data_IF_458527466047
#
_entry.id   IF_458527466047
#
_cell.length_a   1.000
_cell.length_b   1.000
_cell.length_c   1.000
_cell.angle_alpha   90.00
_cell.angle_beta   90.00
_cell.angle_gamma   90.00
#
_symmetry.space_group_name_H-M   'P 1'
#
loop_
_entity.id
_entity.type
_entity.pdbx_description
1 polymer ?
#
# COMPACT_ATOMS: atom_id res chain seq x y z
N UNK A 1 31.16 -80.92 -30.75
CA UNK A 1 30.19 -80.07 -31.65
C UNK A 1 30.45 -79.11 -31.59
N UNK A 2 30.17 -78.44 -32.84
CA UNK A 2 29.09 -77.29 -33.84
C UNK A 2 29.24 -76.12 -33.20
N UNK A 3 29.96 -75.11 -32.83
CA UNK A 3 29.89 -74.10 -33.93
C UNK A 3 28.18 -73.86 -33.96
N UNK A 4 28.13 -72.45 -33.74
CA UNK A 4 27.73 -71.12 -35.00
C UNK A 4 27.58 -69.92 -33.49
N UNK A 5 28.70 -68.63 -33.84
CA UNK A 5 28.69 -67.62 -35.05
C UNK A 5 27.32 -66.33 -35.29
N UNK A 6 28.33 -65.08 -34.50
CA UNK A 6 27.52 -64.02 -35.86
C UNK A 6 26.07 -63.37 -35.60
N UNK A 7 26.42 -62.07 -34.83
CA UNK A 7 25.94 -60.98 -35.10
C UNK A 7 24.33 -60.37 -35.90
N UNK A 8 24.39 -59.13 -35.76
CA UNK A 8 23.71 -58.09 -36.07
C UNK A 8 21.97 -57.90 -35.85
N UNK A 9 21.65 -55.96 -35.44
CA UNK A 9 20.69 -55.67 -35.44
C UNK A 9 20.27 -55.33 -34.55
N UNK A 10 20.48 -53.44 -33.74
CA UNK A 10 19.86 -52.15 -34.94
C UNK A 10 18.99 -51.51 -33.76
N UNK A 11 19.64 -50.81 -33.21
CA UNK A 11 18.62 -49.27 -32.67
C UNK A 11 17.11 -49.61 -32.69
N UNK A 12 16.65 -49.54 -31.68
CA UNK A 12 15.36 -48.57 -31.14
C UNK A 12 15.61 -47.94 -29.87
N UNK A 13 15.46 -46.99 -29.94
CA UNK A 13 14.94 -45.74 -28.55
C UNK A 13 13.66 -46.04 -27.62
N UNK A 14 13.89 -45.54 -26.57
CA UNK A 14 12.31 -45.01 -25.93
C UNK A 14 13.75 -44.12 -24.58
N UNK A 15 13.63 -42.94 -25.05
CA UNK A 15 13.43 -41.45 -24.62
C UNK A 15 12.12 -41.66 -23.30
N UNK A 16 12.68 -41.68 -22.21
CA UNK A 16 11.28 -41.39 -21.53
C UNK A 16 11.05 -40.03 -20.58
N UNK A 17 10.19 -39.22 -21.57
CA UNK A 17 10.10 -38.30 -21.38
C UNK A 17 9.17 -38.12 -19.99
N UNK A 18 9.66 -38.05 -18.60
CA UNK A 18 8.70 -37.66 -17.67
C UNK A 18 8.27 -36.93 -17.50
N UNK A 19 7.22 -36.20 -18.40
CA UNK A 19 6.03 -34.92 -18.38
C UNK A 19 6.21 -34.82 -16.27
N UNK A 20 6.61 -34.30 -15.87
CA UNK A 20 5.95 -33.84 -14.51
C UNK A 20 4.47 -33.12 -14.96
N UNK A 21 3.27 -33.36 -15.53
CA UNK A 21 1.81 -32.55 -14.78
C UNK A 21 2.02 -32.37 -13.65
N UNK A 22 2.38 -30.72 -13.58
CA UNK A 22 2.39 -29.97 -12.67
C UNK A 22 0.89 -30.02 -12.46
N UNK A 23 -0.06 -30.70 -11.91
CA UNK A 23 -1.72 -30.42 -11.65
C UNK A 23 -1.60 -28.92 -10.85
N UNK A 24 -1.34 -27.84 -11.35
CA UNK A 24 -2.10 -26.28 -10.94
C UNK A 24 -3.23 -26.87 -11.01
N UNK A 25 -3.63 -26.70 -9.76
CA UNK A 25 -5.39 -26.51 -9.62
C UNK A 25 -5.76 -25.30 -9.84
N UNK A 26 -6.80 -24.97 -10.63
CA UNK A 26 -6.38 -22.94 -11.44
C UNK A 26 -7.51 -23.00 -10.28
N UNK A 27 -6.91 -22.00 -9.22
CA UNK A 27 -7.91 -21.18 -8.16
C UNK A 27 -8.74 -20.35 -8.87
N UNK A 28 -9.83 -20.69 -8.43
CA UNK A 28 -10.98 -19.48 -9.02
C UNK A 28 -11.28 -18.99 -8.22
N UNK A 29 -10.37 -17.92 -9.08
CA UNK A 29 -10.34 -16.48 -8.12
C UNK A 29 -11.37 -15.55 -8.03
N UNK A 30 -11.38 -15.49 -6.58
CA UNK A 30 -12.99 -14.59 -6.25
C UNK A 30 -12.86 -13.35 -7.19
N UNK A 31 -14.22 -12.91 -7.15
CA UNK A 31 -14.81 -11.69 -8.42
C UNK A 31 -13.87 -10.38 -7.80
N UNK A 32 -13.62 -10.14 -6.48
CA UNK A 32 -12.94 -9.19 -5.58
C UNK A 32 -11.67 -9.43 -5.68
N UNK A 33 -11.00 -10.27 -5.62
CA UNK A 33 -9.48 -10.21 -5.91
C UNK A 33 -8.91 -9.06 -6.71
N UNK A 34 -7.26 -8.53 -5.89
CA UNK A 34 -7.39 -7.39 -7.13
C UNK A 34 -6.68 -8.11 -7.86
N UNK A 35 -5.83 -7.28 -8.92
CA UNK A 35 -5.86 -7.16 -10.23
C UNK A 35 -4.31 -7.78 -10.18
N UNK A 36 -4.05 -8.76 -10.54
CA UNK A 36 -3.13 -10.17 -11.09
C UNK A 36 -1.66 -8.78 -11.84
N UNK A 37 -0.85 -9.43 -11.51
CA UNK A 37 0.49 -8.92 -12.66
C UNK A 37 0.22 -8.81 -13.84
N UNK A 38 -0.86 -10.48 -14.07
CA UNK A 38 -0.46 -10.53 -16.12
C UNK A 38 -1.91 -9.63 -16.48
N UNK A 39 -2.75 -9.26 -15.31
CA UNK A 39 -3.97 -8.18 -15.71
C UNK A 39 -4.12 -6.68 -15.52
N UNK A 40 -2.50 -6.76 -14.76
CA UNK A 40 -2.03 -5.16 -15.10
C UNK A 40 -1.30 -4.96 -16.47
N UNK A 41 -0.90 -6.35 -16.38
CA UNK A 41 -0.13 -6.02 -18.24
C UNK A 41 -0.77 -5.58 -19.00
N UNK A 42 -1.99 -7.27 -19.06
CA UNK A 42 -2.72 -7.20 -20.29
C UNK A 42 -3.57 -5.65 -20.43
N UNK A 43 -4.11 -5.03 -19.23
CA UNK A 43 -4.51 -3.47 -19.18
C UNK A 43 -3.72 -2.61 -19.66
N UNK A 44 -2.36 -2.65 -19.54
CA UNK A 44 -1.01 -1.75 -20.57
C UNK A 44 -1.56 -2.11 -21.41
N UNK A 45 -1.46 -3.31 -21.79
CA UNK A 45 -0.96 -3.53 -23.27
C UNK A 45 -2.61 -3.36 -24.13
N UNK A 46 -3.57 -3.45 -23.69
CA UNK A 46 -5.06 -2.82 -24.28
C UNK A 46 -4.79 -1.20 -24.66
N UNK A 47 -4.76 -0.80 -23.54
CA UNK A 47 -4.69 0.83 -23.78
C UNK A 47 -3.18 1.62 -24.64
N UNK A 48 -2.24 1.00 -24.26
CA UNK A 48 -1.16 1.13 -24.90
C UNK A 48 -1.48 1.05 -26.75
N UNK A 49 -2.09 -0.11 -27.30
CA UNK A 49 -2.70 -0.42 -28.73
C UNK A 49 -3.68 0.12 -28.93
N UNK A 50 -4.36 1.18 -28.23
CA UNK A 50 -5.87 1.84 -28.74
C UNK A 50 -5.01 2.65 -29.29
N UNK A 51 -6.16 3.43 -30.24
CA UNK A 51 -5.41 4.57 -30.87
C UNK A 51 -5.91 5.98 -30.14
N UNK A 52 -7.04 5.32 -29.28
CA UNK A 52 -7.46 6.97 -28.48
C UNK A 52 -6.54 7.41 -27.54
N UNK A 53 -4.96 6.87 -27.69
CA UNK A 53 -3.79 6.87 -26.69
C UNK A 53 -2.64 7.48 -27.54
N UNK A 54 -1.81 8.51 -27.23
CA UNK A 54 -0.58 8.54 -27.65
C UNK A 54 0.40 8.88 -27.27
N UNK A 55 2.04 8.63 -27.33
CA UNK A 55 2.72 8.75 -26.38
C UNK A 55 3.00 10.26 -26.00
N UNK A 56 3.58 10.95 -24.92
CA UNK A 56 3.52 10.45 -23.68
C UNK A 56 1.71 9.71 -23.14
N UNK A 57 1.93 8.43 -22.54
CA UNK A 57 0.61 8.03 -21.41
C UNK A 57 0.71 7.49 -20.53
N UNK A 58 0.51 8.23 -19.55
CA UNK A 58 0.47 7.83 -17.96
C UNK A 58 -0.03 7.40 -17.23
N UNK A 59 -0.15 6.11 -16.13
CA UNK A 59 -1.01 5.99 -15.52
C UNK A 59 -1.17 6.05 -14.32
N UNK A 60 -2.29 6.96 -13.35
CA UNK A 60 -2.14 7.59 -12.34
C UNK A 60 -3.15 6.44 -11.29
N UNK A 61 -4.01 5.54 -11.65
CA UNK A 61 -4.75 4.66 -11.24
C UNK A 61 -5.22 3.62 -12.48
N UNK A 62 -4.74 1.84 -11.78
CA UNK A 62 -5.10 0.70 -12.16
C UNK A 62 -5.84 -0.09 -10.68
N UNK A 63 -7.17 -0.13 -10.96
CA UNK A 63 -7.56 -1.19 -10.05
C UNK A 63 -8.56 -2.26 -10.42
N UNK A 64 -9.19 -3.32 -9.89
CA UNK A 64 -10.56 -3.52 -10.36
C UNK A 64 -11.32 -2.77 -10.09
N UNK A 65 -12.49 -2.88 -11.29
CA UNK A 65 -13.70 -2.52 -11.50
C UNK A 65 -14.75 -3.39 -10.76
N UNK A 66 -14.97 -3.07 -9.59
CA UNK A 66 -15.68 -4.05 -8.44
C UNK A 66 -16.85 -4.32 -9.10
N UNK A 67 -17.30 -5.93 -9.13
CA UNK A 67 -18.56 -6.33 -9.87
C UNK A 67 -19.89 -5.71 -8.91
N UNK A 68 -20.82 -5.44 -9.31
CA UNK A 68 -22.14 -5.25 -8.83
C UNK A 68 -22.56 -6.14 -7.54
N UNK A 69 -22.65 -5.68 -6.45
CA UNK A 69 -22.99 -6.04 -5.16
C UNK A 69 -23.91 -7.53 -5.35
N UNK A 70 -25.09 -7.39 -6.13
CA UNK A 70 -25.92 -8.44 -6.27
C UNK A 70 -25.12 -9.24 -6.86
N UNK A 71 -24.44 -9.78 -7.99
CA UNK A 71 -23.94 -10.34 -8.87
C UNK A 71 -22.97 -11.37 -7.39
N UNK A 72 -21.55 -10.40 -6.94
CA UNK A 72 -20.94 -11.30 -5.80
C UNK A 72 -21.76 -11.82 -5.09
N UNK A 73 -23.13 -10.64 -3.99
CA UNK A 73 -23.51 -11.65 -3.58
C UNK A 73 -24.55 -13.24 -3.76
N UNK A 74 -24.91 -13.27 -5.23
CA UNK A 74 -25.44 -14.67 -5.72
C UNK A 74 -24.41 -15.55 -6.23
N UNK A 75 -23.01 -15.53 -5.65
CA UNK A 75 -22.23 -16.78 -5.88
C UNK A 75 -22.21 -16.87 -7.25
N UNK A 76 -22.78 -16.55 -8.36
CA UNK A 76 -22.64 -16.93 -9.77
C UNK A 76 -21.28 -17.35 -9.95
N UNK A 77 -20.72 -18.60 -9.95
CA UNK A 77 -19.55 -19.17 -10.48
C UNK A 77 -19.54 -18.93 -12.03
N UNK A 78 -20.28 -18.79 -12.80
CA UNK A 78 -20.09 -18.31 -13.87
C UNK A 78 -19.28 -16.92 -14.42
N UNK A 79 -17.87 -17.41 -15.00
CA UNK A 79 -17.08 -16.25 -15.33
C UNK A 79 -17.38 -15.08 -15.34
N UNK A 80 -17.40 -14.44 -14.12
CA UNK A 80 -17.85 -13.22 -14.02
C UNK A 80 -16.94 -12.06 -15.12
N UNK A 81 -17.36 -11.25 -16.48
CA UNK A 81 -16.22 -10.39 -16.79
C UNK A 81 -15.15 -9.95 -15.59
N UNK A 82 -13.86 -9.56 -15.98
CA UNK A 82 -12.89 -9.06 -14.74
C UNK A 82 -12.73 -8.05 -15.36
N UNK A 83 -13.22 -7.04 -14.82
CA UNK A 83 -13.30 -5.42 -15.17
C UNK A 83 -11.88 -4.57 -14.58
N UNK A 84 -11.01 -3.87 -15.07
CA UNK A 84 -10.55 -2.67 -14.24
C UNK A 84 -10.65 -0.99 -14.53
N UNK A 85 -11.06 -0.75 -13.68
CA UNK A 85 -10.77 1.01 -13.80
C UNK A 85 -9.83 1.36 -13.87
N UNK A 86 -9.33 2.48 -15.19
CA UNK A 86 -7.77 2.84 -15.00
C UNK A 86 -8.19 4.12 -15.43
N UNK A 87 -7.22 5.38 -14.61
CA UNK A 87 -7.22 6.63 -14.74
C UNK A 87 -5.77 6.50 -15.61
N UNK A 88 -5.81 7.55 -17.13
CA UNK A 88 -4.44 7.60 -17.66
C UNK A 88 -4.56 9.08 -18.00
N UNK A 89 -3.55 9.94 -17.67
CA UNK A 89 -3.16 11.10 -18.64
C UNK A 89 -2.60 10.69 -19.96
N UNK A 90 -3.08 11.50 -20.49
CA UNK A 90 -2.86 11.77 -22.21
C UNK A 90 -2.90 13.37 -22.92
N UNK A 91 -2.25 13.53 -23.89
CA UNK A 91 -2.22 15.41 -24.15
C UNK A 91 -3.04 16.01 -22.95
N UNK A 92 -2.46 16.21 -22.59
CA UNK A 92 -2.93 17.19 -21.04
C UNK A 92 -4.35 16.79 -20.49
N UNK A 93 -4.78 15.85 -20.94
CA UNK A 93 -6.43 15.31 -20.25
C UNK A 93 -6.16 14.11 -19.56
N UNK A 94 -6.94 14.10 -18.15
CA UNK A 94 -7.30 13.23 -17.42
C UNK A 94 -8.58 11.71 -18.08
N UNK A 95 -8.27 10.64 -18.51
CA UNK A 95 -9.22 9.26 -19.71
C UNK A 95 -9.08 8.60 -18.13
N UNK A 96 -10.93 8.16 -18.00
CA UNK A 96 -11.16 7.39 -17.07
C UNK A 96 -11.94 6.23 -17.32
N UNK A 97 -11.05 5.16 -17.83
CA UNK A 97 -12.01 4.04 -18.76
C UNK A 97 -12.03 2.61 -17.82
N UNK A 98 -13.21 2.08 -18.28
CA UNK A 98 -13.62 0.58 -18.08
C UNK A 98 -12.82 -0.45 -18.92
N UNK A 99 -12.29 -1.10 -19.00
CA UNK A 99 -11.41 -2.18 -19.37
C UNK A 99 -12.32 -3.44 -19.31
N UNK A 100 -12.87 -4.69 -19.92
CA UNK A 100 -12.73 -5.80 -20.32
C UNK A 100 -11.92 -6.57 -20.74
N UNK A 101 -11.38 -7.32 -18.95
CA UNK A 101 -9.12 -7.99 -19.40
C UNK A 101 -10.19 -9.25 -19.87
N UNK A 102 -11.07 -9.86 -19.98
CA UNK A 102 -11.76 -11.23 -20.73
C UNK A 102 -11.79 -11.07 -22.47
N UNK A 103 -12.60 -10.17 -22.83
CA UNK A 103 -12.71 -9.82 -23.81
C UNK A 103 -11.69 -9.04 -24.37
N UNK A 104 -10.57 -8.56 -24.16
CA UNK A 104 -9.66 -7.86 -24.21
C UNK A 104 -9.65 -6.21 -25.06
N UNK A 105 -10.87 -5.66 -24.35
CA UNK A 105 -11.54 -4.59 -24.98
C UNK A 105 -11.65 -3.34 -23.63
N UNK A 106 -11.89 -2.01 -24.31
CA UNK A 106 -12.56 -0.92 -23.76
C UNK A 106 -13.96 -1.03 -23.70
N UNK A 107 -14.61 -1.23 -22.99
CA UNK A 107 -16.12 -1.17 -22.47
C UNK A 107 -16.51 0.55 -22.46
N UNK A 108 -15.50 1.16 -21.72
CA UNK A 108 -15.82 2.41 -21.40
C UNK A 108 -14.74 3.42 -21.21
N UNK A 109 -14.95 4.99 -22.40
CA UNK A 109 -14.30 5.82 -21.75
C UNK A 109 -15.02 7.18 -22.00
N UNK A 110 -14.13 7.67 -20.57
CA UNK A 110 -15.02 9.15 -20.85
C UNK A 110 -13.71 9.91 -20.78
N UNK A 111 -13.52 11.53 -20.84
CA UNK A 111 -12.54 12.56 -20.70
C UNK A 111 -13.10 13.42 -19.36
N UNK A 112 -12.23 13.09 -18.26
CA UNK A 112 -12.81 13.86 -17.02
C UNK A 112 -12.07 15.10 -16.96
N UNK A 113 -14.01 15.92 -17.26
CA UNK A 113 -13.77 17.61 -17.48
C UNK A 113 -13.93 18.11 -16.75
N UNK A 114 -14.42 17.34 -15.11
CA UNK A 114 -14.51 17.92 -13.82
C UNK A 114 -13.84 18.70 -13.12
N UNK A 115 -13.67 19.41 -11.68
CA UNK A 115 -11.98 20.00 -10.86
C UNK A 115 -11.22 18.80 -10.65
N UNK A 116 -9.99 19.07 -10.17
CA UNK A 116 -9.01 18.21 -9.00
C UNK A 116 -8.27 17.21 -10.75
N UNK A 117 -6.94 16.49 -9.87
CA UNK A 117 -6.00 15.66 -10.92
C UNK A 117 -6.23 14.34 -10.32
N UNK A 118 -5.84 13.37 -11.14
CA UNK A 118 -5.39 12.26 -10.72
C UNK A 118 -4.22 11.97 -9.08
N UNK A 119 -4.19 10.81 -8.56
CA UNK A 119 -3.23 10.29 -7.59
C UNK A 119 -1.60 10.89 -8.33
N UNK A 120 -0.84 11.30 -7.57
CA UNK A 120 0.80 11.50 -8.22
C UNK A 120 1.33 10.18 -8.54
N UNK A 121 1.74 10.32 -9.82
CA UNK A 121 2.78 8.85 -9.87
C UNK A 121 4.46 8.91 -8.92
N UNK A 122 4.65 7.94 -8.97
CA UNK A 122 6.28 8.08 -7.96
C UNK A 122 7.11 8.52 -8.89
N UNK A 123 7.14 8.13 -10.33
CA UNK A 123 7.99 8.48 -11.16
C UNK A 123 7.66 10.04 -11.81
N UNK A 124 6.54 11.10 -11.82
CA UNK A 124 6.51 12.14 -11.57
C UNK A 124 7.04 13.18 -10.67
N UNK A 125 6.82 12.43 -9.45
CA UNK A 125 7.30 13.25 -8.27
C UNK A 125 8.55 13.26 -8.07
N UNK A 126 9.58 12.05 -8.26
CA UNK A 126 10.94 11.49 -8.58
C UNK A 126 11.62 12.59 -9.98
N UNK A 127 10.64 13.34 -10.69
CA UNK A 127 11.85 14.11 -11.69
C UNK A 127 11.40 15.64 -11.07
N UNK A 128 10.07 15.60 -10.83
CA UNK A 128 10.02 16.83 -10.31
C UNK A 128 10.84 17.39 -8.96
N UNK A 129 11.44 16.10 -8.22
CA UNK A 129 12.52 16.68 -7.07
C UNK A 129 13.59 16.89 -8.07
N UNK A 130 14.08 16.61 -8.82
CA UNK A 130 15.18 16.46 -9.80
C UNK A 130 15.70 18.11 -10.00
N UNK A 131 14.50 18.77 -10.52
CA UNK A 131 14.18 20.02 -11.16
C UNK A 131 15.34 20.95 -10.29
N UNK A 132 14.88 21.05 -9.09
CA UNK A 132 16.13 22.37 -7.84
C UNK A 132 17.24 21.72 -8.12
N UNK A 133 17.77 20.39 -8.45
CA UNK A 133 18.99 20.71 -7.88
C UNK A 133 20.14 21.18 -9.11
N UNK A 134 19.20 21.00 -10.27
CA UNK A 134 20.08 21.68 -11.56
C UNK A 134 19.93 23.39 -11.72
N UNK A 135 18.47 23.77 -10.69
CA UNK A 135 17.95 25.16 -11.35
C UNK A 135 19.24 26.09 -10.74
N UNK A 136 19.61 26.97 -11.49
CA UNK A 136 20.43 28.18 -11.14
C UNK A 136 19.94 29.32 -9.79
N UNK A 137 18.83 29.42 -10.12
CA UNK A 137 18.42 30.75 -8.60
C UNK A 137 18.77 29.89 -7.27
N UNK A 138 18.38 28.32 -7.52
CA UNK A 138 18.16 27.46 -6.30
C UNK A 138 19.54 27.51 -6.02
N UNK A 139 20.42 26.71 -6.67
CA UNK A 139 22.08 26.59 -6.16
C UNK A 139 23.20 27.91 -5.92
N UNK A 140 22.15 29.15 -6.25
CA UNK A 140 22.87 31.01 -5.92
C UNK A 140 22.19 30.63 -4.35
N UNK A 141 20.84 29.90 -4.16
CA UNK A 141 20.34 30.45 -3.18
C UNK A 141 21.26 29.44 -1.49
N UNK A 142 21.65 28.29 -2.34
CA UNK A 142 22.15 27.22 -1.36
C UNK A 142 23.48 28.01 -0.83
N UNK A 143 23.99 28.24 -1.98
CA UNK A 143 25.90 29.20 -1.97
C UNK A 143 25.57 29.77 -1.04
N UNK A 144 24.53 31.03 -1.08
CA UNK A 144 24.50 32.01 0.16
C UNK A 144 23.74 31.56 1.26
N UNK A 145 23.87 29.99 1.11
CA UNK A 145 23.41 29.66 2.90
C UNK A 145 24.77 28.72 3.28
N UNK A 146 25.81 28.50 2.73
CA UNK A 146 26.99 27.52 2.77
C UNK A 146 26.40 26.49 2.67
N UNK A 147 25.46 25.92 1.77
CA UNK A 147 24.78 24.68 1.54
C UNK A 147 25.51 24.23 0.33
N UNK A 148 25.92 23.11 0.19
CA UNK A 148 26.42 22.07 -0.72
C UNK A 148 25.30 21.27 -1.13
N UNK A 149 25.19 21.51 -2.86
CA UNK A 149 24.11 20.66 -3.04
C UNK A 149 23.75 19.13 -3.19
N UNK A 150 25.55 18.55 -2.98
CA UNK A 150 25.48 16.71 -2.92
C UNK A 150 24.59 16.41 -1.57
N UNK A 151 24.16 17.83 -0.51
CA UNK A 151 23.33 16.75 0.17
C UNK A 151 22.18 17.26 0.70
N UNK A 152 21.54 18.15 -0.97
CA UNK A 152 20.10 18.33 -0.70
C UNK A 152 19.37 17.25 -0.88
N UNK A 153 18.14 17.10 -0.70
CA UNK A 153 16.95 15.90 -0.75
C UNK A 153 15.70 16.81 -1.27
N UNK A 154 15.10 17.00 -1.91
CA UNK A 154 13.64 17.24 -2.23
C UNK A 154 12.26 16.55 -1.97
N UNK A 155 11.60 17.37 -1.99
CA UNK A 155 10.22 16.44 -1.56
C UNK A 155 8.69 16.95 -2.10
N UNK A 156 7.77 16.35 -3.17
CA UNK A 156 6.78 16.75 -3.22
C UNK A 156 5.72 17.38 -2.41
N UNK A 157 4.87 18.61 -2.62
CA UNK A 157 3.65 18.72 -1.96
C UNK A 157 3.09 19.11 -2.97
N UNK A 158 1.40 18.62 -2.62
CA UNK A 158 0.51 19.10 -3.33
C UNK A 158 -0.30 20.43 -2.97
N UNK A 159 -0.88 20.92 -3.89
CA UNK A 159 -0.72 22.40 -3.15
C UNK A 159 -2.62 22.83 -3.06
N UNK A 160 -3.18 22.23 -2.77
CA UNK A 160 -4.17 22.39 -2.89
C UNK A 160 -5.33 23.25 -4.11
N UNK A 161 -6.28 24.03 -3.42
CA UNK A 161 -7.06 24.63 -4.14
C UNK A 161 -7.28 26.02 -3.19
N UNK A 162 -7.60 27.22 -3.85
CA UNK A 162 -7.91 28.50 -2.78
C UNK A 162 -8.48 29.16 -3.13
N UNK A 163 -9.62 29.03 -4.29
CA UNK A 163 -10.39 30.07 -4.70
C UNK A 163 -9.96 30.54 -5.89
N UNK A 164 -8.91 30.48 -6.91
CA UNK A 164 -8.67 30.65 -8.10
C UNK A 164 -9.74 30.30 -9.12
N UNK A 165 -9.65 31.20 -10.30
CA UNK A 165 -10.82 30.83 -11.09
C UNK A 165 -10.50 30.39 -12.27
N UNK A 166 -9.38 30.36 -12.69
CA UNK A 166 -8.47 30.16 -13.83
C UNK A 166 -8.65 28.19 -13.42
N UNK A 167 -8.38 27.10 -14.18
CA UNK A 167 -8.22 25.76 -13.83
C UNK A 167 -6.38 25.92 -13.96
N UNK A 168 -5.76 25.59 -12.84
CA UNK A 168 -4.99 25.56 -12.29
C UNK A 168 -4.17 24.93 -13.29
N UNK A 169 -3.13 24.59 -13.59
CA UNK A 169 -2.01 23.90 -14.27
C UNK A 169 -1.69 22.54 -13.02
N UNK A 170 -1.12 21.29 -13.91
CA UNK A 170 -1.27 20.28 -13.08
C UNK A 170 0.28 21.12 -11.91
N UNK A 171 0.10 21.78 -10.99
CA UNK A 171 1.45 21.86 -10.16
C UNK A 171 1.46 21.33 -8.70
N UNK A 172 2.68 21.37 -8.65
CA UNK A 172 3.25 20.86 -7.41
C UNK A 172 4.67 21.55 -6.84
N UNK A 173 4.17 21.86 -5.27
CA UNK A 173 5.54 22.35 -4.77
C UNK A 173 6.63 21.49 -4.27
N UNK A 174 7.74 22.34 -4.36
CA UNK A 174 8.90 21.43 -4.27
C UNK A 174 9.45 21.97 -3.23
N UNK A 175 10.04 21.27 -1.45
CA UNK A 175 10.29 22.18 -0.70
C UNK A 175 11.95 21.28 -0.74
N UNK A 176 13.12 21.45 -0.33
CA UNK A 176 14.37 20.63 0.23
C UNK A 176 14.57 21.08 1.12
N UNK A 177 15.44 19.95 1.81
CA UNK A 177 16.13 19.74 2.98
C UNK A 177 17.43 19.29 2.90
N UNK A 178 18.38 19.61 3.46
CA UNK A 178 19.76 18.59 4.21
C UNK A 178 19.66 17.62 4.59
N UNK A 179 20.08 16.68 3.79
CA UNK A 179 20.49 15.28 4.54
C UNK A 179 22.27 15.08 4.32
N UNK A 180 22.80 14.12 4.22
CA UNK A 180 24.37 13.84 4.15
C UNK A 180 24.62 13.10 5.71
N UNK A 181 24.75 14.04 6.56
CA UNK A 181 25.30 13.97 8.06
C UNK A 181 23.64 13.26 9.14
N UNK A 182 22.41 12.80 8.29
CA UNK A 182 21.59 11.88 9.31
C UNK A 182 20.57 11.44 8.20
N UNK A 183 20.19 10.54 8.04
CA UNK A 183 18.62 10.32 7.02
C UNK A 183 17.29 11.12 8.18
N UNK A 184 17.59 11.85 9.04
CA UNK A 184 15.92 12.49 9.23
C UNK A 184 16.29 13.71 8.35
N UNK A 185 16.16 13.74 7.77
CA UNK A 185 16.24 15.21 6.30
C UNK A 185 15.23 15.94 6.74
N UNK A 186 13.70 15.39 7.15
CA UNK A 186 12.75 16.41 7.43
C UNK A 186 12.80 17.17 8.68
N UNK A 187 14.34 16.48 9.44
CA UNK A 187 13.81 17.91 10.62
C UNK A 187 15.23 19.09 10.13
N UNK A 188 15.24 19.23 8.88
CA UNK A 188 16.52 19.72 8.20
C UNK A 188 15.97 20.72 7.06
N UNK A 189 14.73 21.50 7.23
CA UNK A 189 13.95 22.30 6.06
C UNK A 189 15.52 23.09 5.43
N UNK A 190 15.37 23.53 4.20
CA UNK A 190 16.02 24.56 3.76
C UNK A 190 14.85 25.85 3.72
N UNK A 191 14.08 26.77 5.05
CA UNK A 191 13.27 27.13 4.86
C UNK A 191 13.34 28.48 3.74
N UNK A 192 12.42 29.17 4.04
CA UNK A 192 11.83 30.15 3.14
C UNK A 192 11.94 29.94 1.40
N UNK A 193 12.26 28.78 0.73
CA UNK A 193 12.66 28.41 -0.34
C UNK A 193 11.31 27.71 -0.56
N UNK A 194 10.53 28.61 -1.91
CA UNK A 194 9.45 28.11 -2.39
C UNK A 194 9.71 27.62 -3.93
N UNK A 195 9.39 26.70 -4.29
CA UNK A 195 9.40 25.90 -5.58
C UNK A 195 8.41 25.69 -6.46
N UNK A 196 7.68 26.09 -7.15
CA UNK A 196 6.53 25.66 -8.14
C UNK A 196 6.92 24.83 -8.97
N UNK A 197 6.73 23.64 -9.46
CA UNK A 197 6.82 22.96 -10.28
C UNK A 197 5.44 22.33 -11.53
N UNK A 198 5.66 22.72 -12.94
CA UNK A 198 4.57 22.02 -13.76
C UNK A 198 4.87 21.22 -14.29
N UNK A 199 3.69 19.73 -13.81
CA UNK A 199 4.00 18.39 -13.83
C UNK A 199 3.51 18.01 -15.40
N UNK A 200 2.97 18.62 -16.09
CA UNK A 200 2.64 18.64 -17.50
C UNK A 200 3.86 19.12 -18.40
N UNK A 201 4.60 19.93 -18.60
CA UNK A 201 5.49 20.22 -18.79
C UNK A 201 7.00 20.15 -18.23
N UNK A 202 6.67 19.04 -16.85
CA UNK A 202 8.04 18.94 -15.90
C UNK A 202 9.04 20.21 -16.04
N UNK A 203 8.91 21.43 -15.49
CA UNK A 203 9.57 22.27 -15.38
C UNK A 203 8.97 22.81 -14.14
N UNK A 204 10.21 23.72 -13.82
CA UNK A 204 10.21 24.92 -12.55
C UNK A 204 9.44 26.11 -13.18
N UNK A 205 8.09 26.14 -12.92
CA UNK A 205 7.49 27.43 -13.29
C UNK A 205 7.46 28.85 -12.50
N UNK A 206 8.07 28.97 -10.91
CA UNK A 206 8.06 30.04 -10.21
C UNK A 206 8.75 29.20 -9.36
N UNK A 207 10.15 30.27 -8.77
CA UNK A 207 11.24 30.07 -7.52
C UNK A 207 11.00 31.23 -6.90
N UNK A 208 10.65 31.29 -5.91
CA UNK A 208 10.82 32.67 -4.85
C UNK A 208 12.15 31.81 -3.50
N UNK A 209 12.95 32.73 -2.98
CA UNK A 209 13.93 32.89 -1.92
C UNK A 209 13.32 34.15 -1.37
N UNK A 210 12.54 33.90 -0.18
CA UNK A 210 11.74 35.10 0.52
C UNK A 210 12.63 35.30 1.71
N UNK A 211 13.60 34.50 2.49
CA UNK A 211 13.97 34.40 3.39
C UNK A 211 14.88 33.16 4.23
N UNK A 212 16.32 34.03 4.41
CA UNK A 212 16.99 33.42 4.86
C UNK A 212 17.03 32.57 6.39
N UNK A 213 16.52 31.56 6.43
CA UNK A 213 16.63 30.97 7.85
C UNK A 213 17.91 29.70 8.13
N UNK A 214 18.33 29.80 9.41
CA UNK A 214 19.50 28.88 9.35
C UNK A 214 19.02 27.47 9.45
N UNK A 215 19.94 26.59 8.61
CA UNK A 215 18.87 25.16 8.33
C UNK A 215 19.26 24.23 9.96
N UNK A 216 18.32 23.55 10.66
CA UNK A 216 18.93 22.95 11.99
C UNK A 216 19.67 22.30 11.81
N UNK A 217 20.46 21.95 12.72
CA UNK A 217 21.32 20.89 13.31
C UNK A 217 21.29 19.69 13.18
N UNK A 218 22.21 18.92 12.51
CA UNK A 218 22.06 16.80 11.95
C UNK A 218 21.52 16.22 13.45
N UNK A 219 23.14 16.76 14.65
CA UNK A 219 23.29 16.47 16.31
C UNK A 219 22.09 15.72 16.56
N UNK A 220 21.88 14.46 16.82
CA UNK A 220 20.58 13.87 17.61
C UNK A 220 19.03 13.60 16.94
N UNK A 221 19.31 14.05 15.43
CA UNK A 221 17.94 13.72 14.92
C UNK A 221 18.21 12.31 14.13
N UNK A 222 19.05 11.44 13.63
CA UNK A 222 19.14 10.69 13.12
C UNK A 222 18.41 9.22 14.15
N UNK A 223 17.48 8.13 13.14
CA UNK A 223 16.87 7.42 14.27
C UNK A 223 17.21 6.24 13.87
N UNK A 224 18.22 5.56 13.13
CA UNK A 224 19.04 4.69 12.62
C UNK A 224 19.55 4.13 13.88
N UNK A 225 19.59 2.54 14.39
CA UNK A 225 20.46 2.37 15.34
C UNK A 225 22.03 2.41 15.08
N UNK A 226 22.53 2.25 14.03
CA UNK A 226 23.79 1.98 13.87
C UNK A 226 24.47 3.55 14.04
N UNK A 227 23.61 3.95 13.64
CA UNK A 227 24.10 5.54 14.12
C UNK A 227 23.86 6.84 15.56
N UNK A 228 23.05 5.90 15.91
CA UNK A 228 22.42 6.74 17.57
C UNK A 228 23.47 6.11 18.68
N UNK A 229 23.84 4.92 17.86
CA UNK A 229 24.74 3.99 19.40
C UNK A 229 23.86 3.18 20.22
N UNK A 230 24.11 2.45 21.07
CA UNK A 230 23.54 1.70 21.63
C UNK A 230 22.37 2.15 22.45
N UNK A 231 21.25 1.16 22.14
CA UNK A 231 19.86 1.27 23.03
C UNK A 231 20.34 1.59 24.52
N UNK A 232 20.12 3.01 24.71
CA UNK A 232 20.31 3.55 26.54
C UNK A 232 18.93 3.23 27.38
N UNK A 233 18.11 2.68 27.02
CA UNK A 233 16.71 2.51 27.64
C UNK A 233 17.16 1.25 28.27
N UNK A 234 15.87 0.76 29.10
CA UNK A 234 15.85 -0.64 29.69
C UNK A 234 15.56 -1.45 28.99
N UNK A 235 16.71 -2.73 28.75
CA UNK A 235 16.61 -3.71 27.97
C UNK A 235 15.53 -4.48 28.56
N UNK A 236 14.38 -5.31 27.32
CA UNK A 236 13.17 -5.98 27.66
C UNK A 236 14.00 -7.19 27.79
N UNK A 237 13.36 -8.20 28.20
CA UNK A 237 13.67 -9.87 28.21
C UNK A 237 12.92 -10.18 26.62
N UNK A 238 13.89 -11.04 26.28
CA UNK A 238 13.37 -11.60 25.06
C UNK A 238 12.12 -12.36 25.34
N UNK A 239 11.27 -12.29 24.59
CA UNK A 239 10.14 -13.49 24.53
C UNK A 239 9.47 -13.74 23.42
N UNK A 240 9.19 -14.62 23.17
CA UNK A 240 8.46 -15.31 21.54
C UNK A 240 6.53 -15.99 22.15
N UNK A 241 5.83 -15.98 21.03
CA UNK A 241 4.88 -17.07 21.22
C UNK A 241 5.17 -17.93 20.38
N UNK A 242 4.46 -18.96 21.36
CA UNK A 242 4.91 -20.29 20.13
C UNK A 242 3.37 -20.97 20.02
N UNK A 243 2.95 -21.25 18.73
CA UNK A 243 1.50 -22.01 18.52
C UNK A 243 2.08 -23.62 18.35
N UNK A 244 2.17 -24.16 19.21
CA UNK A 244 2.77 -26.20 19.03
C UNK A 244 1.35 -26.52 18.28
N UNK A 245 0.25 -26.32 17.44
CA UNK A 245 -0.38 -27.02 16.59
C UNK A 245 -0.60 -26.44 15.50
N UNK A 246 0.52 -24.95 15.29
CA UNK A 246 0.28 -24.07 13.90
C UNK A 246 -0.85 -23.06 14.34
N UNK A 247 -1.08 -22.38 12.80
CA UNK A 247 -2.08 -21.21 13.44
C UNK A 247 -3.85 -21.39 13.07
N UNK A 248 -4.46 -21.00 13.88
CA UNK A 248 -5.97 -20.89 13.17
C UNK A 248 -6.22 -20.58 11.97
N UNK A 249 -5.21 -19.44 11.51
CA UNK A 249 -5.43 -19.18 9.65
C UNK A 249 -5.22 -19.76 8.52
N UNK A 250 -6.37 -19.96 8.00
CA UNK A 250 -6.81 -20.38 6.93
C UNK A 250 -6.89 -19.54 5.58
N UNK A 251 -5.92 -19.48 4.35
CA UNK A 251 -6.03 -18.46 3.77
C UNK A 251 -6.02 -19.44 2.61
N UNK A 252 -7.07 -19.18 1.51
CA UNK A 252 -6.91 -19.93 0.34
C UNK A 252 -7.37 -18.82 -0.68
N UNK A 253 -6.28 -18.22 -1.30
CA UNK A 253 -6.07 -16.98 -2.31
C UNK A 253 -5.97 -15.58 -1.31
N UNK A 254 -7.09 -15.09 -1.58
CA UNK A 254 -7.61 -14.06 -0.65
C UNK A 254 -8.67 -13.96 0.14
N UNK A 255 -9.00 -15.03 0.60
CA UNK A 255 -10.09 -15.75 1.26
C UNK A 255 -9.77 -15.86 2.75
N UNK A 256 -10.03 -15.78 3.90
CA UNK A 256 -9.32 -15.79 4.94
C UNK A 256 -10.25 -16.43 6.09
N UNK A 257 -10.28 -17.49 6.87
CA UNK A 257 -10.83 -18.35 7.64
C UNK A 257 -10.59 -17.86 8.68
N UNK A 258 -10.48 -18.01 9.96
CA UNK A 258 -10.43 -18.06 11.60
C UNK A 258 -11.58 -17.77 12.27
N UNK A 259 -11.40 -18.87 13.54
CA UNK A 259 -12.01 -19.40 14.50
C UNK A 259 -13.74 -19.49 13.79
N UNK A 260 -14.58 -18.77 14.07
CA UNK A 260 -15.82 -18.61 13.52
C UNK A 260 -15.62 -16.82 12.75
N UNK A 261 -14.83 -16.98 11.71
CA UNK A 261 -15.08 -15.67 11.07
C UNK A 261 -14.56 -16.30 9.84
N UNK A 262 -15.12 -15.85 8.52
CA UNK A 262 -14.97 -15.52 7.00
C UNK A 262 -14.56 -13.97 6.47
N UNK A 263 -13.64 -13.74 5.77
CA UNK A 263 -13.88 -13.03 5.11
C UNK A 263 -13.01 -12.62 3.65
N UNK A 264 -12.81 -11.93 3.07
CA UNK A 264 -12.19 -11.77 1.84
C UNK A 264 -11.19 -10.03 2.00
N UNK A 265 -9.89 -10.23 1.94
CA UNK A 265 -8.66 -9.59 1.91
C UNK A 265 -8.34 -8.84 0.98
N UNK A 266 -9.02 -7.69 0.16
CA UNK A 266 -8.21 -7.17 -1.21
C UNK A 266 -7.07 -6.03 -0.90
N UNK A 267 -6.56 -5.66 -2.34
CA UNK A 267 -5.85 -4.93 -2.22
C UNK A 267 -6.08 -3.67 -3.06
N UNK A 268 -6.12 -2.49 -2.96
CA UNK A 268 -6.23 -1.37 -3.82
C UNK A 268 -5.05 -0.73 -3.88
N UNK A 269 -4.89 0.15 -4.88
CA UNK A 269 -3.58 1.27 -4.97
C UNK A 269 -3.56 2.42 -4.09
N UNK A 270 -4.99 2.88 -4.23
CA UNK A 270 -5.55 4.18 -3.92
C UNK A 270 -6.03 3.92 -2.14
N UNK A 271 -6.60 3.00 -1.65
CA UNK A 271 -7.34 2.23 -0.33
C UNK A 271 -6.34 1.91 0.52
N UNK A 272 -5.88 0.51 0.28
CA UNK A 272 -4.70 -0.45 0.47
C UNK A 272 -5.46 -1.25 0.84
N UNK A 273 -5.61 -1.84 2.10
CA UNK A 273 -6.33 -3.01 2.72
C UNK A 273 -8.12 -2.67 2.34
N UNK A 274 -8.43 -3.81 1.59
CA UNK A 274 -9.79 -3.80 1.89
C UNK A 274 -10.50 -5.41 2.13
N UNK A 275 -11.06 -4.80 3.06
CA UNK A 275 -12.19 -6.01 4.03
C UNK A 275 -13.35 -6.29 3.22
N UNK A 276 -14.10 -7.26 2.84
CA UNK A 276 -14.86 -7.73 1.58
C UNK A 276 -15.33 -8.70 2.51
N UNK A 277 -16.93 -8.99 2.49
CA UNK A 277 -18.17 -10.14 2.82
C UNK A 277 -17.40 -10.88 3.93
N UNK A 278 -17.32 -9.84 5.34
CA UNK A 278 -17.12 -10.47 6.76
C UNK A 278 -18.29 -11.08 7.34
N UNK A 279 -18.00 -12.44 7.18
CA UNK A 279 -19.36 -13.15 7.96
C UNK A 279 -18.98 -13.94 9.22
N UNK A 280 -19.69 -13.98 10.53
CA UNK A 280 -19.57 -14.63 11.44
C UNK A 280 -20.29 -16.20 11.52
N UNK A 281 -19.76 -16.81 11.86
CA UNK A 281 -20.36 -18.20 12.19
C UNK A 281 -21.20 -18.19 13.57
N UNK A 282 -22.61 -18.45 13.44
CA UNK A 282 -23.88 -18.42 14.26
C UNK A 282 -23.57 -19.98 14.66
N UNK A 283 -23.45 -20.06 15.99
CA UNK A 283 -23.74 -22.15 16.16
C UNK A 283 -24.70 -21.26 16.73
N UNK A 284 -26.27 -21.09 17.28
CA UNK A 284 -27.16 -21.30 17.53
C UNK A 284 -27.95 -20.97 16.22
N UNK A 285 -27.90 -20.97 15.06
CA UNK A 285 -28.36 -20.58 13.82
C UNK A 285 -27.58 -21.66 12.81
N UNK A 286 -26.29 -22.21 12.98
CA UNK A 286 -25.59 -23.19 12.53
C UNK A 286 -25.20 -22.66 11.44
N UNK A 287 -25.09 -21.42 11.04
CA UNK A 287 -24.71 -20.89 9.52
C UNK A 287 -23.97 -19.46 9.79
N UNK A 288 -23.59 -19.15 8.68
CA UNK A 288 -22.54 -17.52 8.73
C UNK A 288 -23.70 -16.77 8.42
N UNK A 289 -23.50 -15.72 8.95
CA UNK A 289 -24.03 -14.90 8.90
C UNK A 289 -23.26 -13.46 8.64
N UNK A 290 -23.74 -12.79 7.69
CA UNK A 290 -23.20 -11.00 7.08
C UNK A 290 -23.07 -10.23 8.19
N UNK A 291 -21.98 -9.71 7.92
CA UNK A 291 -21.84 -8.51 9.24
C UNK A 291 -21.40 -6.99 8.29
N UNK A 292 -20.41 -7.34 7.35
CA UNK A 292 -19.96 -6.32 6.76
C UNK A 292 -19.78 -6.90 5.05
N UNK A 293 -19.98 -5.81 4.58
CA UNK A 293 -19.78 -6.15 2.71
C UNK A 293 -18.49 -5.98 2.25
N UNK A 294 -18.26 -5.07 3.00
CA UNK A 294 -16.86 -3.96 2.31
C UNK A 294 -16.56 -2.78 3.12
N UNK A 295 -15.14 -2.79 3.36
CA UNK A 295 -14.59 -1.88 4.32
C UNK A 295 -13.08 -1.25 3.89
N UNK A 296 -12.91 0.06 3.67
CA UNK A 296 -11.64 0.13 3.76
C UNK A 296 -11.17 1.99 4.45
N UNK A 297 -10.09 2.20 4.18
CA UNK A 297 -10.06 3.87 4.95
C UNK A 297 -10.30 4.51 3.55
N UNK A 298 -11.17 5.40 3.55
CA UNK A 298 -11.35 5.92 1.70
C UNK A 298 -10.34 7.14 1.87
N UNK A 299 -10.13 7.62 2.53
CA UNK A 299 -9.41 9.01 2.76
C UNK A 299 -8.73 9.34 3.98
N UNK A 300 -7.54 9.73 3.94
CA UNK A 300 -7.22 10.54 4.97
C UNK A 300 -6.91 12.37 4.91
N UNK A 301 -7.07 13.23 5.51
CA UNK A 301 -6.95 14.53 5.57
C UNK A 301 -5.83 14.96 6.30
N UNK A 302 -4.77 15.82 6.24
CA UNK A 302 -3.33 16.11 7.44
C UNK A 302 -3.58 17.44 7.04
N UNK A 303 -4.42 18.38 7.63
CA UNK A 303 -4.61 19.64 7.79
C UNK A 303 -3.07 20.49 8.42
N UNK A 304 -2.23 21.06 7.83
CA UNK A 304 -1.45 21.42 9.05
C UNK A 304 -1.98 23.17 8.74
N UNK A 305 -1.42 24.25 10.76
CA UNK A 305 -2.01 25.32 11.10
C UNK A 305 -1.12 26.29 10.98
N UNK A 306 -0.15 26.50 10.27
CA UNK A 306 0.71 27.57 10.09
C UNK A 306 0.37 28.11 8.39
N UNK A 307 -0.31 29.92 8.72
CA UNK A 307 -0.90 29.80 7.41
C UNK A 307 0.26 30.91 6.56
N UNK A 308 1.56 30.85 6.90
CA UNK A 308 2.69 31.45 6.38
C UNK A 308 3.06 30.66 4.74
N UNK A 309 3.35 31.13 4.28
CA UNK A 309 3.62 31.12 2.38
C UNK A 309 4.20 29.57 2.15
N UNK A 310 4.95 29.54 3.52
CA UNK A 310 5.71 27.96 3.17
C UNK A 310 4.67 26.54 3.68
N UNK A 311 3.45 27.18 4.56
CA UNK A 311 2.74 26.13 4.93
C UNK A 311 1.34 25.98 4.82
N UNK A 312 0.74 26.99 4.50
CA UNK A 312 -0.78 27.35 4.28
C UNK A 312 -1.43 26.29 3.39
N UNK A 313 -0.82 25.48 2.65
CA UNK A 313 -1.07 24.62 1.32
C UNK A 313 -1.15 23.31 2.18
N UNK A 314 -0.43 22.88 3.17
CA UNK A 314 0.15 21.73 3.25
C UNK A 314 -1.26 20.94 4.38
N UNK A 315 -2.03 20.38 3.33
CA UNK A 315 -3.53 19.62 3.79
C UNK A 315 -3.82 18.80 3.34
N UNK A 316 -2.34 17.68 3.37
CA UNK A 316 -2.37 16.13 2.34
C UNK A 316 -3.73 15.54 2.15
N UNK A 317 -3.71 15.21 1.23
CA UNK A 317 -5.43 13.68 1.36
C UNK A 317 -4.62 12.73 0.78
N UNK A 318 -4.30 11.76 1.97
CA UNK A 318 -2.55 10.87 1.49
C UNK A 318 -3.38 9.66 0.45
N UNK A 319 -4.40 9.66 0.52
CA UNK A 319 -5.35 7.97 -0.19
C UNK A 319 -5.67 8.70 -1.84
N UNK A 320 -6.26 9.85 -1.91
CA UNK A 320 -6.51 10.32 -3.30
C UNK A 320 -5.51 10.94 -3.88
N UNK A 321 -4.52 12.01 -2.80
CA UNK A 321 -3.36 12.91 -3.66
C UNK A 321 -2.16 11.70 -4.02
N UNK A 322 -1.40 10.83 -3.17
CA UNK A 322 -0.39 9.84 -2.96
C UNK A 322 -0.53 8.42 -3.43
N UNK A 323 -2.00 7.88 -3.06
CA UNK A 323 -1.91 6.74 -3.37
C UNK A 323 -1.74 5.27 -2.08
N UNK A 324 -2.47 5.36 -0.83
CA UNK A 324 -2.23 4.66 0.58
C UNK A 324 -1.87 3.46 0.51
N UNK A 325 -2.53 2.79 -0.96
CA UNK A 325 -1.78 1.49 -1.22
C UNK A 325 -0.41 1.42 -1.70
N UNK A 326 -0.36 2.55 -3.10
CA UNK A 326 0.92 3.03 -3.57
C UNK A 326 1.97 3.01 -2.41
N UNK A 327 1.71 3.64 -1.50
CA UNK A 327 2.87 3.93 -0.26
C UNK A 327 2.86 2.62 0.70
N UNK A 328 2.38 1.48 -0.02
CA UNK A 328 2.37 0.56 1.53
C UNK A 328 3.43 -0.12 1.66
N UNK A 329 4.18 0.34 2.90
CA UNK A 329 5.73 0.01 2.73
C UNK A 329 5.41 -1.41 3.17
N UNK A 330 6.90 -2.52 2.96
CA UNK A 330 7.07 -3.96 2.93
C UNK A 330 7.38 -4.33 4.42
N UNK A 331 5.97 -5.00 5.16
CA UNK A 331 6.55 -4.89 6.43
C UNK A 331 7.66 -6.15 7.08
N UNK A 332 8.21 -5.72 8.00
CA UNK A 332 9.37 -6.16 8.36
C UNK A 332 9.22 -7.24 9.72
N UNK A 333 9.47 -8.51 9.14
CA UNK A 333 9.34 -9.43 10.00
C UNK A 333 10.21 -9.55 11.21
N UNK A 334 9.19 -9.93 12.25
CA UNK A 334 9.36 -9.77 13.60
C UNK A 334 9.52 -8.61 14.47
N UNK A 335 9.72 -7.61 13.61
CA UNK A 335 9.58 -6.10 14.08
C UNK A 335 8.42 -5.22 14.25
N UNK A 336 7.60 -5.64 12.64
CA UNK A 336 6.52 -4.68 12.44
C UNK A 336 5.22 -5.74 12.63
N UNK A 337 5.77 -7.31 12.46
CA UNK A 337 4.77 -8.09 12.82
C UNK A 337 5.45 -9.47 13.31
N UNK A 338 4.56 -10.42 14.44
CA UNK A 338 5.45 -11.69 15.19
C UNK A 338 6.01 -12.71 14.04
N UNK A 339 6.58 -13.44 14.86
CA UNK A 339 6.81 -14.15 14.24
C UNK A 339 6.16 -15.65 13.64
N UNK A 340 5.43 -15.39 14.42
CA UNK A 340 3.89 -16.62 13.35
C UNK A 340 3.20 -16.11 12.18
N UNK A 341 3.22 -14.67 11.96
CA UNK A 341 2.47 -13.87 10.88
C UNK A 341 2.35 -14.63 9.40
N UNK A 342 1.54 -14.90 8.92
CA UNK A 342 1.53 -15.25 7.26
C UNK A 342 1.61 -13.74 6.78
N UNK A 343 2.07 -13.05 5.14
CA UNK A 343 2.63 -12.05 4.64
C UNK A 343 1.61 -12.75 3.02
N UNK A 344 1.23 -11.56 2.76
CA UNK A 344 0.91 -11.58 1.15
C UNK A 344 1.50 -10.40 0.48
N UNK A 345 1.21 -10.63 -0.61
CA UNK A 345 2.05 -9.43 -1.41
C UNK A 345 0.87 -9.00 -2.18
N UNK A 346 0.98 -7.53 -2.91
CA UNK A 346 0.88 -7.01 -3.40
C UNK A 346 1.19 -6.18 -4.99
N UNK A 347 0.14 -5.97 -6.02
CA UNK A 347 0.70 -5.40 -7.12
C UNK A 347 -0.14 -3.92 -7.81
N UNK A 348 1.21 -3.35 -8.33
CA UNK A 348 0.18 -1.93 -8.78
C UNK A 348 0.77 -1.62 -10.26
N UNK A 349 -0.23 -0.61 -10.71
CA UNK A 349 0.84 -0.33 -11.98
C UNK A 349 1.23 1.38 -11.80
N UNK A 350 2.98 0.87 -12.57
CA UNK A 350 3.64 2.33 -12.06
C UNK A 350 3.18 3.03 -13.56
N UNK A 351 3.96 4.55 -13.15
CA UNK A 351 3.90 5.35 -14.43
C UNK A 351 3.28 4.63 -16.01
N UNK A 352 4.40 3.88 -16.00
CA UNK A 352 4.02 3.29 -17.71
C UNK A 352 2.85 2.39 -17.95
N UNK A 353 2.49 1.63 -16.72
CA UNK A 353 1.66 0.93 -16.17
C UNK A 353 1.76 -0.48 -16.67
N UNK A 354 3.33 -0.90 -16.02
CA UNK A 354 3.82 -1.99 -15.91
C UNK A 354 3.73 -2.49 -14.72
N UNK A 355 3.03 -3.76 -14.14
CA UNK A 355 3.03 -4.42 -12.56
C UNK A 355 4.52 -4.14 -12.05
N UNK A 356 4.34 -3.86 -11.01
CA UNK A 356 5.57 -3.78 -9.66
C UNK A 356 4.83 -4.21 -8.94
N UNK A 357 5.71 -5.29 -7.88
CA UNK A 357 5.13 -5.90 -6.90
C UNK A 357 5.82 -5.41 -5.54
N UNK A 358 4.59 -5.19 -4.49
CA UNK A 358 4.94 -4.65 -3.44
C UNK A 358 5.30 -6.18 -2.55
N UNK A 359 5.99 -6.38 -1.76
CA UNK A 359 5.87 -7.85 -0.79
C UNK A 359 6.10 -7.51 0.25
N UNK A 360 5.17 -8.43 1.05
CA UNK A 360 4.63 -8.46 2.54
C UNK A 360 3.67 -7.19 2.67
N UNK A 361 2.45 -6.72 1.99
CA UNK A 361 2.06 -5.86 2.10
C UNK A 361 1.04 -5.72 3.64
N UNK A 362 0.70 -6.70 3.16
CA UNK A 362 -0.26 -7.42 4.76
C UNK A 362 0.77 -8.48 5.53
N UNK A 363 0.31 -8.16 6.73
CA UNK A 363 0.09 -8.84 7.74
C UNK A 363 -0.26 -9.68 8.58
N UNK A 364 -0.97 -11.14 8.74
CA UNK A 364 -2.05 -12.05 9.15
C UNK A 364 -1.67 -12.62 10.66
N UNK A 365 -2.48 -12.24 11.47
CA UNK A 365 -1.63 -13.14 12.76
C UNK A 365 -2.25 -13.47 13.67
N UNK A 366 -2.65 -14.37 15.06
CA UNK A 366 -3.13 -14.44 16.02
C UNK A 366 -2.37 -13.45 16.92
N UNK A 367 -3.73 -12.66 17.73
CA UNK A 367 -2.82 -12.00 19.04
C UNK A 367 -3.40 -12.78 20.25
N UNK A 368 -2.16 -12.98 20.77
CA UNK A 368 -1.92 -13.21 22.25
C UNK A 368 -1.63 -12.33 23.75
N UNK A 369 -2.72 -11.53 23.99
CA UNK A 369 -1.94 -10.27 24.50
C UNK A 369 -2.34 -10.56 26.40
N UNK A 370 -2.74 -11.76 26.02
CA UNK A 370 -3.17 -11.50 27.39
C UNK A 370 -4.89 -11.11 28.05
N UNK A 371 -5.36 -10.90 27.16
CA UNK A 371 -6.79 -10.34 27.17
C UNK A 371 -7.73 -11.22 27.70
N UNK A 372 -8.62 -11.08 28.37
CA UNK A 372 -9.58 -11.86 29.05
C UNK A 372 -10.79 -11.56 28.51
N UNK A 373 -11.44 -12.53 27.64
CA UNK A 373 -12.40 -12.34 27.09
C UNK A 373 -13.86 -11.91 27.89
N UNK A 374 -14.21 -12.92 28.97
CA UNK A 374 -14.71 -12.62 29.67
C UNK A 374 -14.56 -13.92 31.08
N UNK A 375 -14.80 -12.82 32.53
CA UNK A 375 -14.61 -14.11 33.78
C UNK A 375 -15.13 -13.58 34.70
N UNK A 376 -15.55 -14.62 35.91
CA UNK A 376 -15.83 -14.63 37.15
C UNK A 376 -15.55 -15.49 37.91
N UNK A 377 -15.72 -14.37 39.09
CA UNK A 377 -15.46 -15.57 40.74
C UNK A 377 -16.74 -15.03 41.69
N UNK A 378 -17.03 -15.67 41.75
CA UNK A 378 -18.21 -16.54 42.77
C UNK A 378 -17.87 -17.34 44.17
N UNK A 379 -17.96 -15.96 45.31
CA UNK A 379 -17.70 -16.37 47.10
C UNK A 379 -19.24 -16.43 47.69
N UNK A 380 -20.28 -15.80 47.01
CA UNK A 380 -21.75 -15.91 48.02
C UNK A 380 -21.93 -17.11 48.17
N UNK A 381 -21.68 -18.08 47.47
CA UNK A 381 -22.13 -19.80 47.95
C UNK A 381 -21.60 -20.12 48.72
N UNK A 382 -22.45 -20.33 49.69
CA UNK A 382 -21.40 -20.54 50.85
C UNK A 382 -20.72 -21.98 51.07
N UNK A 383 -19.19 -21.68 51.66
CA UNK A 383 -18.53 -23.53 51.70
C UNK A 383 -18.05 -23.47 49.80
N UNK A 384 -18.27 -22.29 48.94
CA UNK A 384 -17.77 -23.05 47.79
C UNK A 384 -16.85 -21.23 47.38
N UNK A 385 -16.13 -21.71 46.52
CA UNK A 385 -15.61 -20.51 44.95
C UNK A 385 -15.20 -21.09 43.67
N UNK A 386 -16.34 -20.23 43.21
CA UNK A 386 -16.53 -20.84 41.72
C UNK A 386 -15.58 -19.68 41.08
N UNK A 387 -14.88 -20.46 40.40
CA UNK A 387 -13.58 -19.02 39.18
C UNK A 387 -13.92 -19.60 37.90
N UNK A 388 -13.84 -18.84 36.64
CA UNK A 388 -13.87 -19.50 35.31
C UNK A 388 -13.66 -17.80 34.92
N UNK A 389 -12.65 -18.40 33.83
CA UNK A 389 -11.79 -17.36 32.60
C UNK A 389 -11.78 -18.18 31.64
N UNK A 390 -12.01 -17.15 30.53
CA UNK A 390 -11.54 -17.57 28.93
C UNK A 390 -10.89 -16.28 28.49
N UNK A 391 -9.62 -16.95 28.17
CA UNK A 391 -8.76 -15.74 27.13
C UNK A 391 -9.36 -15.02 26.02
N UNK A 392 -8.73 -14.22 25.71
CA UNK A 392 -9.54 -13.61 24.51
C UNK A 392 -8.00 -14.24 23.60
N UNK A 393 -8.48 -14.38 22.35
CA UNK A 393 -7.31 -14.40 20.60
C UNK A 393 -8.04 -13.78 19.87
N UNK A 394 -7.51 -12.57 19.57
CA UNK A 394 -7.70 -12.34 17.85
C UNK A 394 -7.19 -12.45 16.72
N UNK A 395 -7.64 -12.08 15.96
CA UNK A 395 -6.89 -12.31 14.51
C UNK A 395 -6.83 -10.60 14.54
N UNK A 396 -5.58 -10.38 13.79
CA UNK A 396 -5.03 -8.82 13.23
C UNK A 396 -4.56 -9.01 11.54
N UNK A 397 -5.32 -8.30 10.58
CA UNK A 397 -5.06 -8.08 9.54
C UNK A 397 -4.00 -6.62 9.71
N UNK A 398 -2.81 -6.76 9.93
CA UNK A 398 -2.19 -5.16 9.88
C UNK A 398 -1.53 -4.67 8.41
N UNK A 399 -1.26 -3.54 8.04
CA UNK A 399 -0.98 -2.76 6.76
C UNK A 399 -0.25 -1.77 7.55
N UNK A 400 1.15 -1.02 6.84
CA UNK A 400 1.66 -0.26 7.23
C UNK A 400 1.99 0.91 6.10
N UNK A 401 1.91 1.79 5.61
CA UNK A 401 1.72 2.95 4.86
C UNK A 401 2.53 4.24 5.37
N UNK A 402 3.50 4.43 4.65
CA UNK A 402 4.76 5.54 4.72
C UNK A 402 4.37 6.41 3.14
N UNK A 403 3.38 7.60 4.14
CA UNK A 403 3.38 8.58 3.15
C UNK A 403 4.51 9.96 3.35
N UNK A 404 5.72 9.82 2.75
CA UNK A 404 6.79 11.01 3.09
C UNK A 404 7.02 10.96 4.59
N UNK A 405 6.93 12.14 5.42
CA UNK A 405 7.09 11.70 6.92
C UNK A 405 6.60 10.81 8.11
N UNK A 406 5.26 10.22 7.25
CA UNK A 406 4.29 9.84 8.55
C UNK A 406 4.00 8.14 8.24
N UNK A 407 4.43 7.49 9.19
CA UNK A 407 4.25 5.73 9.03
C UNK A 407 2.82 5.60 9.56
N UNK A 408 2.22 4.98 8.96
CA UNK A 408 0.39 4.86 9.32
C UNK A 408 0.12 3.22 9.78
N UNK A 409 0.18 2.86 10.56
CA UNK A 409 -0.01 1.20 10.92
C UNK A 409 -1.69 0.96 10.64
N UNK A 410 -1.59 0.40 10.33
CA UNK A 410 -3.36 -0.17 10.35
C UNK A 410 -3.58 -1.70 10.64
N UNK A 411 -4.48 -1.31 11.87
CA UNK A 411 -4.86 -3.16 12.38
C UNK A 411 -6.63 -3.21 12.20
N UNK A 412 -7.01 -4.32 11.30
CA UNK A 412 -7.90 -4.65 11.31
C UNK A 412 -8.28 -6.19 12.21
N UNK A 413 -8.75 -5.62 13.36
CA UNK A 413 -8.84 -6.91 14.50
C UNK A 413 -10.12 -7.51 14.93
N UNK A 414 -10.28 -9.21 14.34
CA UNK A 414 -11.64 -9.69 14.52
C UNK A 414 -11.30 -10.48 15.84
N UNK A 415 -12.29 -10.25 16.53
CA UNK A 415 -12.82 -11.31 17.80
C UNK A 415 -13.68 -11.99 17.65
N UNK A 416 -13.27 -13.04 18.24
CA UNK A 416 -13.97 -14.25 18.15
C UNK A 416 -15.88 -14.33 19.24
N UNK A 417 -16.22 -12.76 19.89
CA UNK A 417 -17.01 -12.60 19.92
C UNK A 417 -17.58 -11.39 19.35
N UNK A 418 -17.37 -11.94 17.95
CA UNK A 418 -18.08 -11.16 17.06
C UNK A 418 -17.88 -9.05 16.86
N UNK A 419 -16.80 -9.43 17.84
CA UNK A 419 -16.53 -7.23 17.74
C UNK A 419 -15.39 -7.33 16.51
N UNK A 420 -15.52 -6.24 15.24
CA UNK A 420 -14.41 -5.67 14.72
C UNK A 420 -13.80 -4.21 14.76
N UNK A 421 -12.57 -4.58 15.39
CA UNK A 421 -11.91 -3.48 15.64
C UNK A 421 -10.61 -3.01 15.12
N UNK A 422 -11.20 -1.62 14.13
CA UNK A 422 -10.26 -1.04 13.41
C UNK A 422 -9.37 -0.29 14.34
N UNK A 423 -7.70 -0.10 13.92
CA UNK A 423 -6.82 0.59 14.67
C UNK A 423 -6.06 1.43 13.80
N UNK A 424 -5.42 2.75 14.17
CA UNK A 424 -4.57 3.52 13.52
C UNK A 424 -3.61 4.18 14.62
N UNK A 425 -2.44 3.46 14.52
CA UNK A 425 -1.22 3.71 15.09
C UNK A 425 -0.20 4.75 14.08
N UNK A 426 -0.10 6.21 14.61
CA UNK A 426 0.71 6.87 13.89
C UNK A 426 1.95 6.98 14.60
N UNK A 427 3.29 7.16 14.10
CA UNK A 427 4.45 7.07 14.07
C UNK A 427 5.03 7.58 13.69
N UNK A 428 6.15 8.85 13.83
CA UNK A 428 7.26 10.14 12.69
C UNK A 428 8.62 9.93 13.24
N UNK A 429 9.36 9.82 12.64
CA UNK A 429 11.09 9.94 12.60
C UNK A 429 11.12 11.62 13.42
N UNK A 430 10.37 12.15 13.38
CA UNK A 430 10.06 13.83 13.52
C UNK A 430 8.88 13.93 14.46
N UNK A 431 8.38 12.83 14.92
CA UNK A 431 7.18 13.23 16.20
C UNK A 431 8.10 13.63 17.47
N UNK A 432 9.40 12.58 17.70
CA UNK A 432 10.00 12.95 18.46
C UNK A 432 10.63 13.85 19.26
N UNK A 433 10.15 15.28 18.75
CA UNK A 433 10.69 16.53 18.94
C UNK A 433 9.72 17.77 19.15
N UNK A 434 8.84 17.64 20.15
CA UNK A 434 8.22 18.42 20.67
C UNK A 434 8.64 19.00 22.24
#
# INVERSE_FOLDING_TARGET
MTIISLSLLRNFSLLVLLLSISSSTAYSSHPLDPLTSSEIASARQIILSSPLFTSPTTFHYVGLDEPDKAEVLSHISSSTSRHAFIIVRSNNQTHQLSIDLTASSIVSHEIHTGSGYPILTLEEQGAAIMLPLSYPPFLESLSKRGLDVKDVVCSTFTVGWFGERQLLKRLIKVLCFMAGETANFYMRPVEGVLIIVDLEAMQILSYKDRVQIPVPKANGTDYRSDKVGPFVGPETKPGFVVQPQGTGIQIDGHNVRWANWKFHLGYDVRAGAVISLASIYDVDKETYRSILYRTFVSELFVPYMDPVEEWYFRTFFDAGEYGFGLWASPLQPRADCPTHAEFMDGYYANQNGKPVKVSNVFCIFERYAGDIAWRHTEIGIPGETVTEVRPEVSLVVRMVSTVGNYDYVMDWEFKTTGSIQFRVFYHSPSAFIA
#
